data_IF_826834944635
#
_entry.id   IF_826834944635
#
_cell.length_a   1.000
_cell.length_b   1.000
_cell.length_c   1.000
_cell.angle_alpha   90.00
_cell.angle_beta   90.00
_cell.angle_gamma   90.00
#
_symmetry.space_group_name_H-M   'P 1'
#
loop_
_entity.id
_entity.type
_entity.pdbx_description
1 polymer ?
#
# COMPACT_ATOMS: atom_id res chain seq x y z
N UNK A 1 26.83 -9.40 -4.58
CA UNK A 1 26.38 -8.12 -5.32
C UNK A 1 24.48 -8.84 -4.97
N UNK A 2 23.74 -9.12 -4.52
CA UNK A 2 22.46 -9.72 -4.06
C UNK A 2 21.87 -8.92 -4.92
N UNK A 3 20.98 -9.38 -6.27
CA UNK A 3 19.78 -8.51 -7.07
C UNK A 3 18.93 -8.12 -6.18
N UNK A 4 18.98 -7.19 -6.19
CA UNK A 4 18.52 -5.92 -5.30
C UNK A 4 16.81 -6.23 -6.12
N UNK A 5 15.95 -7.12 -5.89
CA UNK A 5 14.41 -7.52 -6.42
C UNK A 5 13.61 -6.16 -6.12
N UNK A 6 13.42 -5.25 -6.57
CA UNK A 6 12.94 -3.84 -6.44
C UNK A 6 11.68 -4.03 -6.93
N UNK A 7 10.90 -3.95 -5.82
CA UNK A 7 9.29 -4.36 -6.46
C UNK A 7 8.90 -3.97 -7.18
N UNK A 8 8.09 -4.53 -8.24
CA UNK A 8 7.81 -3.71 -9.24
C UNK A 8 6.18 -4.00 -9.65
N UNK A 9 5.80 -3.34 -10.17
CA UNK A 9 4.22 -3.47 -10.23
C UNK A 9 3.54 -3.77 -11.06
N UNK A 10 2.64 -4.46 -11.45
CA UNK A 10 2.04 -5.63 -12.43
C UNK A 10 2.00 -4.51 -13.51
N UNK A 11 1.74 -4.67 -14.82
CA UNK A 11 1.31 -3.94 -15.83
C UNK A 11 0.02 -3.34 -15.92
N UNK A 12 -0.86 -4.52 -15.16
CA UNK A 12 -2.31 -4.57 -15.02
C UNK A 12 -2.24 -4.97 -13.36
N UNK A 13 -2.21 -3.74 -12.44
CA UNK A 13 -2.29 -3.55 -11.17
C UNK A 13 -3.57 -3.85 -10.77
N UNK A 14 -3.71 -4.72 -9.83
CA UNK A 14 -5.58 -5.04 -9.39
C UNK A 14 -5.02 -4.59 -7.48
N UNK A 15 -5.90 -3.72 -7.04
CA UNK A 15 -5.61 -2.77 -5.15
C UNK A 15 -6.96 -3.80 -5.32
N UNK A 16 -6.80 -4.54 -3.44
CA UNK A 16 -7.98 -4.40 -2.46
C UNK A 16 -7.69 -4.01 -1.41
N UNK A 17 -8.89 -3.31 -0.96
CA UNK A 17 -9.03 -2.34 0.32
C UNK A 17 -10.05 -3.81 1.33
N UNK A 18 -9.50 -4.24 2.12
CA UNK A 18 -9.70 -5.20 3.12
C UNK A 18 -10.05 -4.73 4.29
N UNK A 19 -10.46 -4.95 5.41
CA UNK A 19 -10.78 -5.44 6.64
C UNK A 19 -9.02 -4.67 7.63
N UNK A 20 -8.41 -5.76 7.58
CA UNK A 20 -7.17 -5.89 7.74
C UNK A 20 -5.96 -5.76 7.26
N UNK A 21 -6.29 -5.33 6.13
CA UNK A 21 -5.01 -5.16 5.48
C UNK A 21 -5.66 -4.65 3.74
N UNK A 22 -4.43 -3.79 3.03
CA UNK A 22 -4.35 -3.75 1.50
C UNK A 22 -3.72 -4.20 0.63
N UNK A 23 -4.26 -4.82 -0.51
CA UNK A 23 -3.47 -5.49 -1.86
C UNK A 23 -3.08 -5.24 -2.47
N UNK A 24 -2.19 -5.66 -3.38
CA UNK A 24 -1.20 -5.14 -4.68
C UNK A 24 -1.33 -6.46 -5.08
N UNK A 25 -1.68 -6.66 -6.56
CA UNK A 25 -1.97 -8.31 -7.10
C UNK A 25 -2.02 -7.99 -8.47
N UNK A 26 -1.49 -8.58 -9.53
CA UNK A 26 -1.32 -8.90 -11.28
C UNK A 26 -3.08 -8.63 -11.24
N UNK A 27 -3.60 -8.04 -11.91
CA UNK A 27 -4.91 -8.25 -12.13
C UNK A 27 -5.23 -8.77 -13.72
N UNK A 28 -4.35 -8.90 -14.61
CA UNK A 28 -4.06 -10.30 -15.49
C UNK A 28 -4.62 -11.03 -15.44
N UNK A 29 -4.98 -12.17 -14.11
CA UNK A 29 -5.17 -13.13 -13.73
C UNK A 29 -6.92 -13.18 -13.15
N UNK A 30 -7.25 -11.87 -13.04
CA UNK A 30 -8.19 -11.72 -13.21
C UNK A 30 -9.60 -12.16 -13.89
N UNK A 31 -9.34 -13.06 -14.84
CA UNK A 31 -10.34 -13.79 -16.00
C UNK A 31 -11.20 -14.65 -15.33
N UNK A 32 -11.54 -15.16 -14.15
CA UNK A 32 -12.20 -16.32 -13.82
C UNK A 32 -12.92 -15.54 -12.20
N UNK A 33 -13.64 -16.17 -12.23
CA UNK A 33 -14.44 -15.91 -10.03
C UNK A 33 -13.61 -16.97 -9.64
N UNK A 34 -12.84 -18.00 -10.06
CA UNK A 34 -11.97 -18.91 -9.45
C UNK A 34 -10.37 -18.84 -9.21
N UNK A 35 -10.22 -17.58 -10.55
CA UNK A 35 -8.45 -17.02 -10.15
C UNK A 35 -8.84 -15.87 -9.02
N UNK A 36 -9.87 -15.31 -8.27
CA UNK A 36 -9.51 -14.56 -7.72
C UNK A 36 -9.63 -14.80 -6.44
N UNK A 37 -9.77 -16.59 -6.12
CA UNK A 37 -9.93 -16.85 -5.09
C UNK A 37 -8.28 -17.77 -4.73
N UNK A 38 -7.89 -17.58 -5.65
CA UNK A 38 -6.23 -17.83 -6.27
C UNK A 38 -4.90 -16.95 -6.61
N UNK A 39 -5.69 -16.04 -5.89
CA UNK A 39 -4.86 -14.49 -6.33
C UNK A 39 -3.81 -14.51 -5.64
N UNK A 40 -2.61 -14.82 -5.52
CA UNK A 40 -1.49 -14.23 -4.75
C UNK A 40 -1.08 -13.35 -4.79
N UNK A 41 -1.09 -12.38 -3.59
CA UNK A 41 -0.37 -10.84 -3.40
C UNK A 41 1.07 -10.48 -3.84
N UNK A 42 0.86 -9.98 -4.31
CA UNK A 42 2.43 -9.01 -4.85
C UNK A 42 2.98 -8.95 -3.54
N UNK A 43 1.70 -7.52 -2.89
CA UNK A 43 2.31 -6.91 -2.07
C UNK A 43 0.85 -7.31 -1.14
N UNK A 44 1.16 -7.14 0.45
CA UNK A 44 0.31 -6.96 1.42
C UNK A 44 0.47 -6.22 2.66
N UNK A 45 -0.30 -5.09 2.44
CA UNK A 45 0.44 -4.49 3.38
C UNK A 45 -0.75 -4.52 4.86
N UNK A 46 -0.67 -4.53 6.21
CA UNK A 46 -1.08 -5.01 7.10
C UNK A 46 -1.56 -3.67 8.07
N UNK A 47 -3.07 -3.99 8.87
CA UNK A 47 -3.43 -2.95 9.54
C UNK A 47 -3.30 -3.18 10.49
N UNK A 48 -2.13 -2.09 11.12
CA UNK A 48 -1.70 -2.46 12.35
C UNK A 48 -0.54 -0.91 13.14
N UNK A 49 -0.71 -0.51 14.51
CA UNK A 49 -0.45 0.71 15.22
C UNK A 49 1.05 0.45 14.24
N UNK A 50 1.23 2.02 13.74
CA UNK A 50 2.89 1.89 13.51
C UNK A 50 2.97 1.63 11.83
N UNK A 51 2.21 0.95 11.55
CA UNK A 51 2.21 0.30 10.06
C UNK A 51 2.09 1.22 8.83
N UNK A 52 2.22 1.18 7.71
CA UNK A 52 1.99 1.65 6.95
C UNK A 52 0.46 2.11 7.03
N UNK A 53 -0.33 1.19 7.03
CA UNK A 53 -1.77 1.65 6.96
C UNK A 53 -2.40 1.16 8.59
N UNK A 54 -2.10 2.45 9.59
CA UNK A 54 -2.30 2.43 10.76
C UNK A 54 -4.04 2.13 10.97
N UNK A 55 -4.75 2.51 10.17
CA UNK A 55 -6.88 2.38 9.91
C UNK A 55 -6.76 1.69 8.23
N UNK A 56 -8.22 0.84 8.69
CA UNK A 56 -8.48 0.38 7.89
C UNK A 56 -8.58 0.91 6.35
N UNK A 57 -7.87 0.69 5.03
CA UNK A 57 -8.42 0.89 4.10
C UNK A 57 -9.34 0.78 3.13
N UNK A 58 -10.49 1.85 2.55
CA UNK A 58 -11.73 1.93 2.56
C UNK A 58 -12.12 1.74 0.82
N UNK A 59 -10.99 2.47 0.21
CA UNK A 59 -10.79 2.86 -0.98
C UNK A 59 -9.34 2.91 -1.90
N UNK A 60 -9.28 2.95 -2.91
CA UNK A 60 -8.37 4.02 -3.56
C UNK A 60 -8.62 4.90 -4.09
N UNK A 61 -7.83 6.37 -3.85
CA UNK A 61 -8.50 7.18 -4.25
C UNK A 61 -8.16 8.15 -5.38
N UNK A 62 -6.66 7.98 -5.48
CA UNK A 62 -6.06 7.95 -6.65
C UNK A 62 -4.88 6.72 -7.41
N UNK A 63 -5.11 6.82 -8.63
CA UNK A 63 -3.72 5.72 -8.83
C UNK A 63 -2.92 5.98 -9.91
N UNK A 64 -2.07 6.27 -10.40
CA UNK A 64 -0.73 6.05 -11.83
C UNK A 64 -0.01 4.80 -11.47
N UNK A 65 1.09 4.99 -12.46
CA UNK A 65 2.00 3.94 -13.36
C UNK A 65 2.54 3.43 -11.55
N UNK A 66 3.26 4.27 -11.10
CA UNK A 66 3.86 4.84 -9.56
C UNK A 66 3.50 4.63 -8.60
N UNK A 67 2.42 5.08 -8.29
CA UNK A 67 1.81 6.09 -7.01
C UNK A 67 0.27 5.49 -7.31
N UNK A 68 -0.21 4.96 -5.70
CA UNK A 68 -1.37 4.97 -5.10
C UNK A 68 -1.53 5.66 -4.09
N UNK A 69 -2.82 6.57 -4.30
CA UNK A 69 -3.36 7.21 -2.99
C UNK A 69 -4.45 6.04 -2.22
N UNK A 70 -4.76 5.94 -0.93
CA UNK A 70 -5.56 5.29 -0.38
C UNK A 70 -6.31 5.97 0.32
N UNK A 71 -7.40 5.93 0.25
CA UNK A 71 -8.32 6.56 1.74
C UNK A 71 -9.05 5.66 2.96
N UNK A 72 -8.37 5.96 3.67
CA UNK A 72 -8.57 4.99 5.13
C UNK A 72 -10.13 5.47 5.97
N UNK A 73 -10.20 4.46 7.12
CA UNK A 73 -11.04 5.21 8.00
C UNK A 73 -10.58 6.49 8.71
N UNK A 74 -11.32 7.07 9.18
CA UNK A 74 -11.26 8.78 9.69
C UNK A 74 -10.54 9.88 8.68
N UNK A 75 -10.36 9.26 7.47
CA UNK A 75 -10.38 10.12 6.46
C UNK A 75 -9.04 10.53 6.30
N UNK A 76 -7.83 9.39 6.96
CA UNK A 76 -6.55 10.07 6.53
C UNK A 76 -6.87 9.28 4.78
N UNK A 77 -5.03 9.50 4.53
CA UNK A 77 -5.33 9.29 3.21
C UNK A 77 -3.51 8.91 3.12
N UNK A 78 -3.13 7.23 2.84
CA UNK A 78 -1.89 6.91 2.54
C UNK A 78 -1.56 6.92 1.19
N UNK A 79 -0.10 7.53 0.89
CA UNK A 79 -0.20 7.59 -0.36
C UNK A 79 1.29 6.65 -0.48
N UNK A 80 1.47 5.99 -1.17
CA UNK A 80 2.51 5.23 -1.62
C UNK A 80 2.81 4.95 -3.00
N UNK A 81 4.19 5.08 -3.15
CA UNK A 81 5.72 5.55 -4.00
C UNK A 81 6.48 4.05 -4.16
N UNK A 82 5.66 3.40 -5.71
CA UNK A 82 6.34 1.56 -5.57
C UNK A 82 7.32 2.18 -6.49
N UNK A 83 7.99 3.72 -6.77
CA UNK A 83 9.27 3.95 -7.42
C UNK A 83 10.35 3.92 -6.26
N UNK A 84 10.25 4.84 -5.07
CA UNK A 84 10.37 5.05 -4.00
C UNK A 84 10.70 3.94 -3.15
N UNK A 85 9.71 3.10 -3.37
CA UNK A 85 9.50 2.32 -1.79
C UNK A 85 9.49 2.82 -0.91
N UNK A 86 8.48 4.03 -1.07
CA UNK A 86 8.09 5.06 0.28
C UNK A 86 6.56 4.96 0.69
N UNK A 87 5.68 5.77 1.96
CA UNK A 87 5.11 5.57 2.02
C UNK A 87 4.27 6.85 2.53
N UNK A 88 3.93 8.05 2.49
CA UNK A 88 3.52 8.82 3.29
C UNK A 88 2.00 8.83 3.50
N UNK A 89 1.63 9.59 4.79
CA UNK A 89 0.08 9.86 4.72
C UNK A 89 -0.21 11.46 5.05
N UNK A 90 -0.95 11.82 4.59
CA UNK A 90 -1.93 12.81 4.72
C UNK A 90 -2.74 12.76 5.87
N UNK A 91 -3.16 13.97 6.52
CA UNK A 91 -4.18 14.07 7.66
C UNK A 91 -4.56 15.56 7.97
N UNK A 92 -5.81 15.89 9.03
CA UNK A 92 -5.98 16.99 9.24
C UNK A 92 -5.03 17.17 9.60
N UNK A 93 -3.81 16.81 10.81
CA UNK A 93 -2.86 17.89 11.63
C UNK A 93 -1.51 17.92 10.64
N UNK A 94 -1.37 17.42 8.82
CA UNK A 94 -0.66 17.32 8.44
C UNK A 94 -0.37 16.32 7.33
N UNK A 95 1.01 16.72 6.81
CA UNK A 95 1.60 15.31 6.32
C UNK A 95 2.48 14.08 7.06
N UNK A 96 2.27 13.41 7.03
CA UNK A 96 3.87 12.81 7.57
C UNK A 96 4.03 11.23 6.82
N UNK A 97 5.24 11.05 6.81
CA UNK A 97 6.77 10.26 6.44
C UNK A 97 6.66 8.84 6.76
N UNK A 98 6.69 8.05 6.77
CA UNK A 98 6.65 6.69 7.23
C UNK A 98 8.19 6.47 7.78
N UNK A 99 8.85 5.87 8.37
CA UNK A 99 10.07 5.77 9.11
C UNK A 99 11.04 5.04 8.22
N UNK A 100 10.22 3.56 7.62
CA UNK A 100 10.70 2.49 6.88
C UNK A 100 10.35 2.22 5.44
N UNK A 101 11.02 1.90 4.88
CA UNK A 101 10.71 1.28 3.50
C UNK A 101 9.32 0.56 3.61
N UNK A 102 8.76 0.69 1.74
CA UNK A 102 7.44 -0.30 2.30
C UNK A 102 8.06 -1.81 2.38
N UNK A 103 9.29 -2.43 2.40
CA UNK A 103 10.06 -3.54 2.96
C UNK A 103 9.38 -4.04 3.90
N UNK A 104 9.78 -2.67 4.94
CA UNK A 104 9.15 -2.62 6.36
C UNK A 104 7.79 -2.26 6.58
N UNK A 105 6.83 -2.23 5.97
CA UNK A 105 5.75 -1.42 6.43
C UNK A 105 4.69 -2.16 7.13
N UNK A 106 5.29 -3.71 7.50
CA UNK A 106 4.42 -3.95 8.58
C UNK A 106 5.24 -4.40 10.28
N UNK A 107 6.23 -3.82 9.55
CA UNK A 107 7.37 -3.50 11.03
C UNK A 107 6.93 -2.78 12.22
N UNK A 108 5.68 -1.89 12.15
CA UNK A 108 5.35 -1.25 13.24
C UNK A 108 6.48 -0.15 13.34
N UNK A 109 6.76 0.45 12.36
CA UNK A 109 8.39 1.35 12.46
C UNK A 109 7.80 3.11 12.55
N UNK A 110 6.05 2.86 12.50
CA UNK A 110 5.87 4.43 12.48
C UNK A 110 6.08 5.43 11.54
N UNK A 111 5.87 6.68 12.08
CA UNK A 111 5.43 7.34 10.98
C UNK A 111 6.71 9.16 11.86
N UNK A 112 6.76 9.89 10.70
CA UNK A 112 7.20 11.33 11.17
C UNK A 112 6.78 12.33 10.76
N UNK A 113 6.56 13.69 10.85
CA UNK A 113 5.91 14.67 10.36
C UNK A 113 7.00 15.13 9.26
N UNK A 114 5.95 14.72 8.15
CA UNK A 114 7.01 15.72 6.73
C UNK A 114 7.16 17.54 7.03
N UNK A 115 7.96 17.97 7.08
CA UNK A 115 8.53 19.17 7.28
C UNK A 115 8.28 20.20 6.29
#
# INVERSE_FOLDING_TARGET
MADDELFQLPEHPFYSCEEDCFLVADGSQMGTAAAVLALEPLLKLMVGEGNVFERRPVKVAEKDDLHVSVECEGGEVVHIDFDALTARKTTPQGEFLYRGGLEDANEGMGYFPAR
#
